data_IF_044387143989
#
_entry.id   IF_044387143989
#
_cell.length_a   1.000
_cell.length_b   1.000
_cell.length_c   1.000
_cell.angle_alpha   90.00
_cell.angle_beta   90.00
_cell.angle_gamma   90.00
#
_symmetry.space_group_name_H-M   'P 1'
#
loop_
_entity.id
_entity.type
_entity.pdbx_description
1 polymer ?
#
# COMPACT_ATOMS: atom_id res chain seq x y z
N UNK A 1 -5.52 35.61 27.59
CA UNK A 1 -5.88 34.39 27.44
C UNK A 1 -5.66 33.43 26.75
N UNK A 2 -5.05 32.22 27.60
CA UNK A 2 -4.08 31.17 26.80
C UNK A 2 -5.08 30.34 26.02
N UNK A 3 -5.15 30.28 25.07
CA UNK A 3 -6.04 29.46 24.33
C UNK A 3 -5.17 27.94 24.25
N UNK A 4 -6.16 27.03 25.10
CA UNK A 4 -5.85 25.93 25.79
C UNK A 4 -4.92 25.26 24.31
N UNK A 5 -3.70 24.53 24.60
CA UNK A 5 -2.83 23.66 23.76
C UNK A 5 -3.63 22.22 23.46
N UNK A 6 -4.67 22.40 22.32
CA UNK A 6 -5.48 21.28 22.67
C UNK A 6 -4.88 19.98 21.04
N UNK A 7 -5.08 19.60 21.11
CA UNK A 7 -4.42 18.22 20.16
C UNK A 7 -5.45 18.64 19.04
N UNK A 8 -5.44 18.93 18.05
CA UNK A 8 -6.16 18.85 16.94
C UNK A 8 -5.33 18.26 15.35
N UNK A 9 -6.49 17.80 14.32
CA UNK A 9 -6.15 17.96 13.25
C UNK A 9 -5.88 19.35 12.29
N UNK A 10 -4.82 19.14 11.97
CA UNK A 10 -4.26 20.38 10.92
C UNK A 10 -4.34 20.12 9.40
N UNK A 11 -5.05 20.49 8.63
CA UNK A 11 -4.99 20.44 7.46
C UNK A 11 -3.25 21.03 6.78
N UNK A 12 -2.45 20.31 6.14
CA UNK A 12 -1.40 20.69 5.45
C UNK A 12 -1.09 20.31 4.47
N UNK A 13 -0.47 21.96 3.75
CA UNK A 13 0.17 21.68 2.20
C UNK A 13 1.61 21.04 2.10
N UNK A 14 1.56 20.33 1.19
CA UNK A 14 2.93 20.57 0.90
C UNK A 14 3.01 20.69 -0.67
N UNK A 15 4.38 21.53 -0.79
CA UNK A 15 4.05 21.82 -2.73
C UNK A 15 5.08 21.52 -2.94
N UNK A 16 5.91 19.81 -2.37
CA UNK A 16 6.75 19.43 -3.05
C UNK A 16 5.82 18.34 -3.76
N UNK A 17 6.32 18.27 -4.59
CA UNK A 17 5.25 17.53 -6.19
C UNK A 17 5.84 15.84 -5.78
N UNK A 18 5.20 14.82 -5.35
CA UNK A 18 5.13 13.67 -5.55
C UNK A 18 5.85 13.48 -4.03
N UNK A 19 5.71 14.17 -2.59
CA UNK A 19 6.58 13.87 -1.49
C UNK A 19 5.73 13.60 -0.14
N UNK A 20 4.59 13.73 -0.19
CA UNK A 20 3.34 13.74 0.79
C UNK A 20 3.47 12.38 1.83
N UNK A 21 3.95 11.26 0.85
CA UNK A 21 3.87 10.14 1.61
C UNK A 21 5.43 9.95 2.35
N UNK A 22 6.52 10.79 1.98
CA UNK A 22 7.61 10.82 2.96
C UNK A 22 7.43 12.04 3.64
N UNK A 23 6.68 13.13 3.69
CA UNK A 23 6.80 14.37 4.73
C UNK A 23 6.03 13.39 5.84
N UNK A 24 4.61 12.84 5.26
CA UNK A 24 3.87 12.10 6.46
C UNK A 24 4.70 11.06 7.16
N UNK A 25 5.79 10.41 6.69
CA UNK A 25 6.46 9.52 7.10
C UNK A 25 7.29 10.15 8.01
N UNK A 26 8.13 11.14 7.90
CA UNK A 26 8.94 11.86 8.41
C UNK A 26 8.13 12.82 9.51
N UNK A 27 6.96 13.40 9.70
CA UNK A 27 6.54 13.84 10.35
C UNK A 27 5.76 12.58 11.95
N UNK A 28 5.78 11.19 10.94
CA UNK A 28 5.26 10.54 11.91
C UNK A 28 6.87 9.30 13.15
N UNK A 29 8.00 9.67 12.01
CA UNK A 29 9.42 10.01 13.02
C UNK A 29 9.52 10.53 13.98
N UNK A 30 9.17 12.01 13.54
CA UNK A 30 8.94 13.38 14.38
C UNK A 30 8.15 13.12 15.90
N UNK A 31 7.39 12.02 15.55
CA UNK A 31 6.74 11.32 17.06
C UNK A 31 4.96 11.87 16.88
N UNK A 32 4.44 12.68 15.76
CA UNK A 32 3.29 13.07 15.73
C UNK A 32 2.12 11.82 14.90
N UNK A 33 0.81 12.14 15.11
CA UNK A 33 0.37 11.36 14.48
C UNK A 33 0.15 12.26 12.37
N UNK A 34 -0.19 11.36 11.91
CA UNK A 34 0.01 11.74 10.58
C UNK A 34 -0.67 11.21 9.17
N UNK A 35 -1.66 11.53 8.21
CA UNK A 35 -2.32 11.08 7.57
C UNK A 35 -2.29 11.85 5.69
N UNK A 36 -2.09 10.65 5.00
CA UNK A 36 -2.34 11.47 3.27
C UNK A 36 -3.25 10.14 2.68
N UNK A 37 -4.27 10.75 2.48
CA UNK A 37 -5.66 10.17 1.39
C UNK A 37 -4.76 9.56 0.52
N UNK A 38 -5.00 8.75 0.24
CA UNK A 38 -4.39 7.85 -1.07
C UNK A 38 -5.64 7.12 -2.30
N UNK A 39 -4.72 7.15 -3.61
CA UNK A 39 -5.63 6.38 -3.95
C UNK A 39 -4.90 5.72 -5.17
N UNK A 40 -5.00 4.70 -6.04
CA UNK A 40 -4.36 3.91 -7.35
C UNK A 40 -4.58 4.90 -8.28
N UNK A 41 -3.33 4.75 -9.16
CA UNK A 41 -3.30 4.83 -10.49
C UNK A 41 -2.78 4.00 -11.00
N UNK A 42 -2.93 3.87 -12.45
CA UNK A 42 -2.48 2.69 -13.58
C UNK A 42 -1.12 4.18 -13.94
N UNK A 43 -0.23 3.66 -14.02
CA UNK A 43 1.10 4.30 -14.91
C UNK A 43 1.62 3.93 -15.79
N UNK A 44 1.45 3.98 -17.32
CA UNK A 44 2.42 3.22 -17.95
C UNK A 44 3.70 3.29 -17.75
N UNK A 45 4.54 2.80 -17.61
CA UNK A 45 6.26 2.75 -17.39
C UNK A 45 6.70 1.81 -18.14
N UNK A 46 7.80 1.58 -19.16
CA UNK A 46 9.05 1.67 -20.03
C UNK A 46 7.51 0.39 -20.61
N UNK A 47 6.24 0.92 -21.31
CA UNK A 47 5.72 -0.36 -21.95
C UNK A 47 4.54 -1.49 -20.90
N UNK A 48 5.13 -1.49 -19.62
CA UNK A 48 4.60 -2.15 -18.53
C UNK A 48 3.13 -1.28 -17.95
N UNK A 49 2.40 -1.52 -18.14
CA UNK A 49 1.39 -0.87 -17.12
C UNK A 49 1.78 -1.16 -16.06
N UNK A 50 1.88 -0.62 -14.60
CA UNK A 50 2.58 -0.81 -13.15
C UNK A 50 0.97 0.43 -12.72
N UNK A 51 0.65 -0.42 -11.09
CA UNK A 51 0.08 0.48 -10.46
C UNK A 51 0.47 1.08 -9.64
N UNK A 52 0.15 2.43 -9.24
CA UNK A 52 1.20 3.19 -8.65
C UNK A 52 -0.03 4.02 -7.43
N UNK A 53 0.27 3.95 -6.28
CA UNK A 53 -0.28 4.65 -4.83
C UNK A 53 0.16 5.84 -5.14
N UNK A 54 -0.98 6.90 -5.29
CA UNK A 54 -0.49 8.19 -5.14
C UNK A 54 -1.20 9.36 -4.46
N UNK A 55 -0.98 10.23 -3.87
CA UNK A 55 -2.52 11.36 -3.18
C UNK A 55 -3.69 11.50 -3.83
N UNK A 56 -4.95 11.13 -2.77
CA UNK A 56 -5.89 11.52 -4.16
C UNK A 56 -6.40 12.97 -3.90
N UNK A 57 -5.60 13.59 -3.24
CA UNK A 57 -5.84 15.26 -3.70
C UNK A 57 -4.52 15.20 -3.14
N UNK A 58 -3.28 15.87 -4.89
CA UNK A 58 -1.76 16.56 -4.49
C UNK A 58 -1.64 17.67 -3.31
N UNK A 59 -0.44 17.72 -3.03
CA UNK A 59 -0.43 18.53 -1.54
C UNK A 59 -1.10 18.90 -0.26
N UNK A 60 -2.52 17.71 -0.60
CA UNK A 60 -3.07 17.52 0.82
C UNK A 60 -2.43 16.01 1.62
N UNK A 61 -2.39 16.88 2.90
CA UNK A 61 -2.16 15.78 4.34
C UNK A 61 -2.70 16.60 5.43
N UNK A 62 -2.67 15.64 6.71
CA UNK A 62 -2.87 15.62 7.84
C UNK A 62 -2.02 15.27 9.13
N UNK A 63 -1.96 16.23 9.59
CA UNK A 63 -1.45 15.83 11.10
C UNK A 63 -2.41 16.42 12.54
N UNK A 64 -1.54 15.89 13.34
CA UNK A 64 -2.45 15.49 14.49
C UNK A 64 -1.20 16.38 16.04
N UNK A 65 -1.51 17.24 16.33
CA UNK A 65 -0.95 18.04 17.29
C UNK A 65 -1.40 18.74 17.98
N UNK A 66 -0.45 19.85 18.79
CA UNK A 66 -0.34 21.24 19.45
C UNK A 66 -0.43 21.73 17.71
N UNK A 67 -1.13 23.39 17.86
CA UNK A 67 -0.44 24.75 16.87
C UNK A 67 1.18 24.25 16.75
N UNK A 68 1.60 24.33 18.02
CA UNK A 68 2.90 24.82 18.73
C UNK A 68 3.68 23.94 17.99
N UNK A 69 3.67 22.51 18.41
CA UNK A 69 4.52 21.35 17.49
C UNK A 69 4.28 21.25 16.45
N UNK A 70 3.29 21.95 15.54
CA UNK A 70 3.40 21.48 13.95
C UNK A 70 3.73 23.02 13.03
N UNK A 71 3.80 23.52 14.24
CA UNK A 71 4.25 24.89 13.53
C UNK A 71 6.10 24.79 13.59
N UNK A 72 7.01 24.24 14.66
CA UNK A 72 8.23 23.65 14.94
C UNK A 72 8.14 22.71 14.36
N UNK A 73 7.46 21.82 13.64
CA UNK A 73 7.66 20.61 12.78
C UNK A 73 7.95 21.91 11.17
N UNK A 74 6.93 22.05 11.07
CA UNK A 74 6.88 22.78 9.93
C UNK A 74 8.78 23.75 9.69
N UNK A 75 8.86 24.38 10.54
CA UNK A 75 9.88 25.22 10.41
C UNK A 75 11.02 24.87 10.11
N UNK A 76 11.36 23.02 10.55
CA UNK A 76 12.57 22.49 10.50
C UNK A 76 12.34 21.38 9.62
N UNK A 77 11.18 21.34 9.00
CA UNK A 77 11.04 20.07 7.91
C UNK A 77 11.96 20.09 7.15
N UNK A 78 12.43 19.12 6.60
CA UNK A 78 13.60 18.84 5.15
C UNK A 78 12.56 19.24 4.25
N UNK A 79 11.58 19.57 4.25
CA UNK A 79 10.42 19.36 2.72
C UNK A 79 9.89 21.25 2.91
N UNK A 80 9.30 21.35 2.31
CA UNK A 80 8.56 22.67 1.97
C UNK A 80 7.06 22.22 1.94
N UNK A 81 6.69 22.36 2.97
CA UNK A 81 5.30 22.45 3.75
C UNK A 81 5.04 23.55 4.61
N UNK A 82 3.51 23.60 4.84
CA UNK A 82 2.93 24.60 5.49
C UNK A 82 1.69 24.19 6.31
N UNK A 83 1.07 24.97 7.09
CA UNK A 83 -0.31 24.77 7.43
C UNK A 83 -0.84 25.30 7.24
N UNK A 84 -2.42 24.99 6.57
CA UNK A 84 -3.71 25.64 5.65
C UNK A 84 -4.10 26.31 6.67
N UNK A 85 -4.00 28.10 6.20
CA UNK A 85 -4.99 28.65 6.47
C UNK A 85 -6.76 28.92 6.47
N UNK A 86 -7.51 28.52 7.16
CA UNK A 86 -9.07 29.06 7.15
C UNK A 86 -9.70 30.35 5.96
N UNK A 87 -10.20 29.84 4.62
CA UNK A 87 -10.54 30.84 4.03
C UNK A 87 -12.10 31.07 4.45
N UNK A 88 -12.57 30.49 5.62
CA UNK A 88 -14.10 30.60 6.11
C UNK A 88 -14.54 31.55 7.37
N UNK A 89 -13.21 31.69 8.28
CA UNK A 89 -12.96 33.19 9.25
C UNK A 89 -12.58 34.25 8.12
N UNK A 90 -13.14 34.91 9.21
CA UNK A 90 -12.09 36.34 9.09
C UNK A 90 -10.88 36.54 9.94
N UNK A 91 -10.45 35.49 10.55
CA UNK A 91 -9.15 35.62 10.94
C UNK A 91 -7.97 34.78 10.31
N UNK A 92 -7.03 34.77 10.75
CA UNK A 92 -5.95 34.19 10.35
C UNK A 92 -5.65 32.51 10.71
N UNK A 93 -6.79 32.21 11.24
CA UNK A 93 -6.77 30.72 12.02
C UNK A 93 -6.75 29.31 10.61
N UNK A 94 -5.93 28.56 11.62
CA UNK A 94 -5.30 26.91 10.41
C UNK A 94 -6.31 26.49 10.37
N UNK A 95 -6.67 25.70 9.48
CA UNK A 95 -7.64 24.35 8.66
C UNK A 95 -7.75 23.50 9.64
N UNK A 96 -8.75 23.21 10.79
CA UNK A 96 -8.93 22.11 11.44
C UNK A 96 -10.04 21.23 10.98
N UNK A 97 -9.77 19.66 11.01
CA UNK A 97 -10.73 19.27 11.14
C UNK A 97 -10.69 18.83 13.09
N UNK A 98 -12.38 18.64 13.14
CA UNK A 98 -12.64 17.86 14.25
C UNK A 98 -12.30 15.92 14.46
N UNK A 99 -11.67 15.81 15.55
CA UNK A 99 -11.08 14.47 15.73
C UNK A 99 -12.42 13.55 15.56
N UNK A 100 -13.48 13.47 15.45
CA UNK A 100 -14.33 12.16 15.63
C UNK A 100 -14.87 12.75 13.70
N UNK A 101 -14.66 13.12 13.10
CA UNK A 101 -14.80 13.86 11.68
C UNK A 101 -13.62 13.35 11.13
N UNK A 102 -12.33 13.44 11.40
CA UNK A 102 -11.09 12.53 11.02
C UNK A 102 -10.68 11.55 10.90
N UNK A 103 -11.53 10.66 11.98
CA UNK A 103 -11.50 9.35 12.63
C UNK A 103 -12.81 8.70 11.35
N UNK A 104 -13.67 9.18 11.64
CA UNK A 104 -15.15 8.82 10.63
C UNK A 104 -14.28 8.89 8.67
N UNK A 105 -13.62 10.10 8.53
CA UNK A 105 -13.03 9.79 7.07
C UNK A 105 -11.33 9.09 7.21
N UNK A 106 -10.69 8.95 8.09
CA UNK A 106 -9.82 7.68 7.63
C UNK A 106 -10.70 6.41 7.65
N UNK A 107 -11.37 6.19 8.66
CA UNK A 107 -12.23 4.61 8.45
C UNK A 107 -12.75 4.89 7.39
N UNK A 108 -13.45 5.92 6.51
CA UNK A 108 -14.02 5.29 5.37
C UNK A 108 -13.06 5.21 4.14
N UNK A 109 -11.79 5.77 4.13
CA UNK A 109 -10.67 5.32 3.29
C UNK A 109 -10.00 4.45 3.43
N UNK A 110 -9.99 4.30 4.72
CA UNK A 110 -9.48 2.64 5.43
C UNK A 110 -10.46 1.66 4.91
N UNK A 111 -11.64 1.68 5.09
CA UNK A 111 -12.52 0.26 4.74
C UNK A 111 -12.45 0.45 3.44
N UNK A 112 -12.34 1.74 2.72
CA UNK A 112 -12.05 1.93 0.82
C UNK A 112 -10.84 0.97 0.39
N UNK A 113 -9.86 1.19 1.05
CA UNK A 113 -8.35 0.66 0.78
C UNK A 113 -7.74 -0.71 1.73
N UNK A 114 -8.24 -1.20 2.56
CA UNK A 114 -7.92 -2.23 3.27
C UNK A 114 -8.49 -3.92 2.50
N UNK A 115 -9.70 -3.45 2.46
CA UNK A 115 -11.01 -4.66 1.18
C UNK A 115 -10.70 -4.58 0.30
N UNK A 116 -10.35 -3.34 -0.68
CA UNK A 116 -10.22 -3.42 -2.00
C UNK A 116 -9.17 -3.58 -2.63
N UNK A 117 -9.02 -4.92 -2.92
CA UNK A 117 -8.22 -5.10 -4.10
C UNK A 117 -8.75 -4.47 -5.32
N UNK A 118 -8.22 -3.51 -5.18
CA UNK A 118 -8.29 -2.42 -6.31
C UNK A 118 -7.93 -3.32 -7.83
N UNK A 119 -8.54 -3.02 -8.75
CA UNK A 119 -8.57 -4.14 -10.29
C UNK A 119 -8.30 -3.07 -11.25
N UNK A 120 -8.10 -3.21 -12.54
CA UNK A 120 -7.96 -2.93 -13.67
C UNK A 120 -9.56 -3.17 -14.03
N UNK A 121 -10.43 -2.88 -14.93
CA UNK A 121 -11.26 -3.36 -15.58
C UNK A 121 -11.10 -4.15 -16.43
N UNK A 122 -9.80 -4.36 -16.91
CA UNK A 122 -9.46 -5.58 -17.61
C UNK A 122 -9.07 -6.65 -16.87
N UNK A 123 -8.27 -6.58 -15.34
CA UNK A 123 -8.11 -7.40 -14.57
C UNK A 123 -9.29 -8.19 -13.36
N UNK A 124 -10.41 -7.35 -13.33
CA UNK A 124 -11.65 -7.81 -13.22
C UNK A 124 -12.44 -9.05 -14.09
N UNK A 125 -11.81 -10.20 -13.92
CA UNK A 125 -12.24 -11.34 -14.94
C UNK A 125 -13.40 -12.21 -13.67
N UNK A 126 -14.15 -11.64 -13.21
CA UNK A 126 -15.22 -12.35 -12.40
C UNK A 126 -14.92 -13.89 -13.09
N UNK A 127 -15.31 -14.88 -12.32
CA UNK A 127 -15.40 -16.24 -13.03
C UNK A 127 -16.57 -16.46 -11.98
N UNK A 128 -17.40 -18.22 -12.46
CA UNK A 128 -18.02 -18.69 -11.48
C UNK A 128 -17.10 -19.46 -10.96
N UNK A 129 -17.54 -19.25 -9.43
CA UNK A 129 -17.34 -19.86 -7.82
C UNK A 129 -16.51 -18.57 -7.40
N UNK A 130 -16.54 -17.51 -7.96
CA UNK A 130 -15.97 -16.64 -7.08
C UNK A 130 -16.20 -16.04 -6.21
N UNK A 131 -16.06 -15.73 -4.53
CA UNK A 131 -16.25 -15.09 -3.56
C UNK A 131 -16.11 -13.93 -3.66
N UNK A 132 -17.30 -13.17 -3.26
CA UNK A 132 -17.67 -11.48 -3.11
C UNK A 132 -18.51 -10.95 -2.13
N UNK A 133 -18.38 -9.72 -1.86
CA UNK A 133 -19.25 -8.98 -0.84
C UNK A 133 -19.93 -8.03 -2.31
N UNK A 134 -20.99 -7.86 -1.87
CA UNK A 134 -22.33 -6.90 -2.12
C UNK A 134 -22.28 -5.50 -2.00
N UNK A 135 -22.01 -4.53 -2.69
CA UNK A 135 -21.72 -3.15 -2.62
C UNK A 135 -23.06 -2.62 -3.15
N UNK A 136 -23.58 -1.86 -2.09
CA UNK A 136 -25.12 -1.16 -2.25
C UNK A 136 -26.19 -1.88 -2.39
N UNK A 137 -27.42 -1.03 -2.39
CA UNK A 137 -28.79 -1.71 -2.07
C UNK A 137 -29.09 -2.38 -0.92
N UNK A 138 -30.25 -3.04 -1.23
CA UNK A 138 -30.21 -3.86 0.30
C UNK A 138 -29.83 -5.46 0.64
N UNK A 139 -29.15 -5.57 -0.52
CA UNK A 139 -27.84 -6.47 -0.01
C UNK A 139 -26.62 -6.38 0.27
N UNK A 140 -26.36 -4.69 0.69
CA UNK A 140 -25.16 -4.40 0.61
C UNK A 140 -24.52 -4.98 2.06
N UNK A 141 -23.05 -5.18 2.04
CA UNK A 141 -22.07 -5.88 3.07
C UNK A 141 -22.40 -7.62 2.91
N UNK A 142 -23.32 -7.92 2.41
CA UNK A 142 -23.37 -9.13 2.46
C UNK A 142 -22.82 -9.79 1.23
N UNK A 143 -22.32 -11.47 1.73
CA UNK A 143 -21.39 -12.06 1.25
C UNK A 143 -22.32 -13.28 0.60
N UNK A 144 -21.60 -13.22 -0.94
CA UNK A 144 -22.22 -14.40 -1.88
C UNK A 144 -20.62 -15.31 -2.86
N UNK A 145 -21.35 -15.93 -4.04
CA UNK A 145 -20.54 -16.43 -4.80
C UNK A 145 -21.22 -16.32 -6.09
N UNK A 146 -20.53 -16.07 -7.21
CA UNK A 146 -20.80 -15.85 -8.42
C UNK A 146 -21.33 -17.41 -9.49
N UNK A 147 -22.38 -17.56 -9.33
CA UNK A 147 -22.69 -18.89 -9.74
C UNK A 147 -23.33 -19.24 -11.39
N UNK A 148 -22.96 -17.67 -12.14
CA UNK A 148 -23.00 -17.57 -13.41
C UNK A 148 -23.11 -16.04 -14.15
N UNK A 149 -22.07 -16.19 -15.09
CA UNK A 149 -21.63 -14.70 -15.81
C UNK A 149 -22.81 -14.46 -17.37
N UNK A 150 -23.70 -13.76 -17.31
CA UNK A 150 -24.19 -13.43 -18.27
C UNK A 150 -24.05 -12.01 -19.33
N UNK A 151 -23.91 -12.08 -20.73
CA UNK A 151 -24.00 -11.11 -21.02
C UNK A 151 -22.34 -10.77 -21.56
N UNK A 152 -21.81 -10.64 -23.24
CA UNK A 152 -20.47 -10.24 -23.49
C UNK A 152 -20.42 -8.92 -22.88
N UNK A 153 -20.97 -7.80 -23.22
CA UNK A 153 -20.83 -6.28 -23.12
C UNK A 153 -21.95 -5.47 -21.60
N UNK A 154 -22.82 -6.07 -21.34
CA UNK A 154 -23.35 -5.80 -19.60
C UNK A 154 -23.42 -6.84 -19.38
N UNK A 155 -22.05 -7.46 -18.72
CA UNK A 155 -22.32 -8.60 -17.83
C UNK A 155 -23.38 -8.20 -16.55
N UNK A 156 -23.97 -9.46 -16.57
CA UNK A 156 -24.74 -9.43 -15.70
C UNK A 156 -24.54 -10.81 -14.51
N UNK A 157 -24.27 -10.53 -13.20
CA UNK A 157 -23.96 -11.56 -12.64
C UNK A 157 -25.07 -12.56 -11.95
N UNK A 158 -25.49 -13.27 -11.57
CA UNK A 158 -26.36 -14.64 -10.83
C UNK A 158 -25.33 -14.78 -9.65
N UNK A 159 -25.85 -14.50 -8.30
CA UNK A 159 -24.80 -14.41 -6.91
C UNK A 159 -25.84 -15.33 -6.43
N UNK A 160 -24.95 -16.12 -5.64
CA UNK A 160 -25.62 -17.54 -4.08
C UNK A 160 -25.26 -16.01 -3.14
N UNK A 161 -26.19 -16.38 -2.24
CA UNK A 161 -26.08 -15.49 -0.90
C UNK A 161 -26.04 -16.82 0.11
N UNK A 162 -25.38 -17.24 1.21
CA UNK A 162 -25.59 -18.25 1.95
C UNK A 162 -26.59 -17.61 2.94
N UNK A 163 -27.79 -18.48 3.77
CA UNK A 163 -29.27 -17.86 4.43
C UNK A 163 -30.30 -17.71 3.78
N UNK A 164 -29.91 -17.68 1.83
CA UNK A 164 -31.52 -16.84 2.11
C UNK A 164 -31.75 -18.76 1.09
N UNK A 165 -33.19 -18.88 0.75
CA UNK A 165 -33.19 -20.03 0.16
C UNK A 165 -33.25 -20.16 -0.82
N UNK A 166 -34.04 -19.16 -1.84
CA UNK A 166 -33.81 -19.28 -3.55
C UNK A 166 -33.54 -17.75 -3.77
N UNK A 167 -32.07 -17.28 -4.44
CA UNK A 167 -32.13 -15.88 -4.76
C UNK A 167 -30.75 -16.46 -5.71
N UNK A 168 -31.40 -16.28 -6.72
CA UNK A 168 -30.30 -16.13 -8.22
C UNK A 168 -30.24 -14.92 -8.48
N UNK A 169 -29.69 -13.73 -7.58
CA UNK A 169 -29.77 -11.89 -7.66
C UNK A 169 -29.08 -11.84 -9.16
N UNK A 170 -29.84 -11.02 -10.10
CA UNK A 170 -29.00 -10.50 -11.22
C UNK A 170 -28.55 -9.06 -11.00
N UNK A 171 -27.04 -8.91 -10.81
CA UNK A 171 -26.28 -8.01 -10.38
C UNK A 171 -25.19 -7.31 -11.48
N UNK A 172 -24.98 -5.67 -11.58
CA UNK A 172 -23.91 -5.64 -12.32
C UNK A 172 -22.85 -5.80 -11.22
N UNK A 173 -21.87 -6.20 -12.14
CA UNK A 173 -20.15 -6.26 -11.58
C UNK A 173 -19.60 -5.05 -10.97
N UNK A 174 -20.31 -4.00 -11.13
CA UNK A 174 -19.92 -2.73 -10.16
C UNK A 174 -20.16 -2.57 -8.83
N UNK A 175 -21.47 -3.33 -8.66
CA UNK A 175 -22.09 -3.84 -7.32
C UNK A 175 -21.42 -4.42 -6.54
N UNK A 176 -20.20 -5.15 -7.02
CA UNK A 176 -19.33 -6.59 -5.99
C UNK A 176 -18.09 -6.10 -6.37
N UNK A 177 -17.83 -6.55 -4.81
CA UNK A 177 -15.66 -7.14 -4.39
C UNK A 177 -15.90 -8.61 -4.40
N UNK A 178 -14.99 -8.43 -5.09
CA UNK A 178 -14.25 -9.81 -4.76
C UNK A 178 -13.55 -10.19 -3.57
N UNK A 179 -13.58 -11.44 -2.44
CA UNK A 179 -13.05 -11.67 -1.75
C UNK A 179 -11.94 -12.93 -1.65
N UNK A 180 -10.90 -12.24 -1.61
CA UNK A 180 -10.04 -13.34 -0.47
C UNK A 180 -8.60 -14.27 -1.89
N UNK A 181 -9.58 -14.48 -3.11
CA UNK A 181 -9.83 -15.32 -4.05
C UNK A 181 -8.69 -14.73 -5.24
N UNK A 182 -8.78 -13.57 -5.14
CA UNK A 182 -7.82 -12.40 -6.13
C UNK A 182 -6.59 -12.99 -6.17
N UNK A 183 -6.23 -12.39 -4.96
CA UNK A 183 -4.16 -12.43 -4.53
C UNK A 183 -3.76 -13.77 -5.68
N UNK A 184 -4.10 -14.83 -5.44
CA UNK A 184 -2.99 -15.77 -5.93
C UNK A 184 -3.05 -15.74 -7.18
N UNK A 185 -4.78 -15.38 -7.69
CA UNK A 185 -4.54 -15.29 -9.35
C UNK A 185 -4.07 -14.11 -10.14
N UNK A 186 -4.24 -12.95 -9.25
CA UNK A 186 -3.31 -11.97 -9.84
C UNK A 186 -1.92 -11.85 -9.68
N UNK A 187 -1.17 -12.25 -8.72
CA UNK A 187 0.00 -12.62 -8.63
C UNK A 187 0.38 -13.57 -9.92
N UNK A 188 0.06 -14.79 -9.62
CA UNK A 188 0.05 -15.69 -11.36
C UNK A 188 -0.40 -14.96 -12.30
N UNK A 189 -0.95 -13.90 -12.31
CA UNK A 189 -1.11 -13.20 -13.77
C UNK A 189 -0.25 -12.16 -14.18
N UNK A 190 0.44 -11.65 -13.22
CA UNK A 190 1.72 -10.15 -13.65
C UNK A 190 2.96 -11.06 -14.63
N UNK A 191 2.91 -10.51 -16.02
CA UNK A 191 4.29 -11.24 -16.59
C UNK A 191 5.40 -10.75 -16.02
N UNK A 192 5.96 -11.16 -16.18
CA UNK A 192 8.06 -11.19 -16.14
C UNK A 192 8.73 -9.58 -16.43
N UNK A 193 9.17 -9.01 -15.50
CA UNK A 193 9.53 -7.40 -15.40
C UNK A 193 9.97 -6.72 -16.68
N UNK A 194 9.41 -5.78 -17.21
CA UNK A 194 9.96 -5.04 -18.54
C UNK A 194 11.15 -3.97 -17.89
N UNK A 195 11.58 -4.17 -16.51
CA UNK A 195 12.34 -3.08 -15.98
C UNK A 195 13.03 -3.28 -14.64
N UNK A 196 14.07 -4.44 -14.74
CA UNK A 196 14.74 -5.19 -13.59
C UNK A 196 14.64 -4.26 -12.82
N UNK A 197 15.82 -2.98 -12.99
CA UNK A 197 16.07 -2.36 -12.23
C UNK A 197 15.30 -1.53 -11.23
N UNK A 198 14.39 -0.80 -11.82
CA UNK A 198 12.70 -0.26 -11.41
C UNK A 198 12.53 -1.29 -10.10
N UNK A 199 12.19 -2.70 -10.51
CA UNK A 199 11.13 -3.47 -9.85
C UNK A 199 12.40 -3.74 -8.82
N UNK A 200 13.60 -4.66 -9.14
CA UNK A 200 14.34 -4.56 -7.77
C UNK A 200 14.16 -3.36 -6.62
N UNK A 201 14.47 -2.41 -7.06
CA UNK A 201 14.35 -1.47 -5.99
C UNK A 201 12.61 -0.80 -5.34
N UNK A 202 11.31 -0.92 -6.58
CA UNK A 202 10.47 -1.27 -5.59
C UNK A 202 10.62 -2.07 -4.68
N UNK A 203 10.88 -3.69 -5.10
CA UNK A 203 10.78 -4.85 -4.25
C UNK A 203 11.15 -4.45 -2.79
N UNK A 204 12.46 -3.92 -3.07
CA UNK A 204 13.20 -3.62 -1.68
C UNK A 204 12.45 -2.11 -0.95
N UNK A 205 12.22 -1.28 -1.45
CA UNK A 205 11.14 -0.27 -0.99
C UNK A 205 10.27 -0.66 -0.31
N UNK A 206 8.99 -1.41 -0.80
CA UNK A 206 8.27 -2.20 -0.29
C UNK A 206 8.56 -2.94 1.30
N UNK A 207 9.64 -3.64 1.00
CA UNK A 207 9.63 -4.68 2.49
C UNK A 207 10.82 -3.76 2.64
N UNK A 208 11.39 -2.83 2.80
CA UNK A 208 11.68 -2.41 3.92
C UNK A 208 11.22 -1.30 4.99
N UNK A 209 10.21 -0.46 4.28
CA UNK A 209 8.74 0.03 4.69
C UNK A 209 8.06 -0.31 5.39
N UNK A 210 7.92 -2.24 5.51
CA UNK A 210 7.23 -2.99 5.99
C UNK A 210 7.94 -3.57 6.79
N UNK A 211 8.87 -3.49 7.11
CA UNK A 211 9.81 -4.24 7.53
C UNK A 211 10.11 -3.13 9.12
N UNK A 212 10.37 -1.89 9.07
CA UNK A 212 11.41 -1.00 9.42
C UNK A 212 10.39 0.21 9.86
N UNK A 213 9.47 0.78 8.60
CA UNK A 213 9.25 1.98 9.03
C UNK A 213 7.39 1.87 9.53
N UNK A 214 6.90 0.79 8.87
CA UNK A 214 5.73 0.33 9.84
C UNK A 214 5.79 0.78 11.46
N UNK A 215 5.23 1.72 12.38
CA UNK A 215 5.35 0.77 13.68
C UNK A 215 3.83 0.27 13.98
N UNK A 216 3.86 -1.05 15.05
CA UNK A 216 3.22 -1.45 15.45
C UNK A 216 1.61 -0.91 15.81
N UNK A 217 1.28 0.68 15.90
CA UNK A 217 -0.02 1.27 15.90
C UNK A 217 -0.43 1.30 14.56
N UNK A 218 -0.07 0.86 13.33
CA UNK A 218 0.01 1.03 11.81
C UNK A 218 -0.08 -0.24 11.28
N UNK A 219 0.12 -1.18 11.82
CA UNK A 219 -0.06 -2.71 11.31
C UNK A 219 -1.07 -3.62 10.68
N UNK A 220 -2.33 -2.74 11.26
CA UNK A 220 -3.59 -3.06 10.45
C UNK A 220 -4.46 -1.91 10.07
N UNK A 221 -3.50 -1.24 9.90
CA UNK A 221 -4.17 0.03 8.58
C UNK A 221 -4.74 -0.75 6.89
N UNK A 222 -5.39 0.02 6.42
CA UNK A 222 -5.36 -0.09 5.02
C UNK A 222 -4.25 -0.09 4.07
N UNK A 223 -2.93 0.58 4.68
CA UNK A 223 -1.19 1.23 4.49
C UNK A 223 -0.59 -0.19 4.21
N UNK A 224 -0.83 -1.03 5.54
CA UNK A 224 -0.31 -2.15 5.29
C UNK A 224 -0.16 -3.06 3.94
N UNK A 225 -1.47 -3.59 4.27
CA UNK A 225 -2.33 -4.60 3.39
C UNK A 225 -2.31 -4.31 1.97
N UNK A 226 -1.87 -3.14 1.43
CA UNK A 226 -1.51 -2.23 0.54
C UNK A 226 0.22 -2.37 -0.01
N UNK A 227 0.80 -2.11 1.07
CA UNK A 227 2.32 -2.42 0.81
C UNK A 227 2.53 -4.16 0.40
N UNK A 228 1.54 -4.71 1.55
CA UNK A 228 1.92 -6.21 1.35
C UNK A 228 1.16 -6.88 -0.35
N UNK A 229 0.50 -6.28 -0.87
CA UNK A 229 -0.57 -6.60 -2.08
C UNK A 229 1.00 -6.36 -3.71
N UNK A 230 1.16 -4.88 -3.28
CA UNK A 230 2.48 -4.34 -3.71
C UNK A 230 3.65 -4.89 -4.23
N UNK A 231 4.12 -5.55 -2.91
CA UNK A 231 4.94 -6.80 -2.49
C UNK A 231 5.04 -7.89 -3.32
N UNK A 232 3.76 -8.83 -3.20
CA UNK A 232 3.43 -9.99 -3.62
C UNK A 232 3.73 -10.08 -5.26
N UNK A 233 3.47 -8.56 -5.57
CA UNK A 233 3.17 -8.52 -7.36
C UNK A 233 4.41 -8.61 -7.58
N UNK A 234 5.36 -7.49 -7.17
CA UNK A 234 6.46 -7.07 -7.55
C UNK A 234 7.77 -8.39 -7.64
N UNK A 235 7.78 -9.21 -6.16
CA UNK A 235 7.99 -10.17 -6.09
C UNK A 235 7.55 -11.30 -6.80
N UNK A 236 6.40 -11.69 -7.43
CA UNK A 236 6.27 -12.41 -8.59
C UNK A 236 6.95 -11.52 -10.05
N UNK A 237 6.63 -10.59 -10.48
CA UNK A 237 7.57 -10.02 -11.69
C UNK A 237 9.07 -10.41 -11.72
N UNK A 238 9.70 -10.09 -10.73
CA UNK A 238 11.24 -10.92 -10.35
C UNK A 238 11.15 -12.39 -10.32
N UNK A 239 10.20 -13.29 -9.97
CA UNK A 239 10.74 -14.72 -9.57
C UNK A 239 11.42 -15.37 -10.95
N UNK A 240 11.13 -15.47 -11.79
CA UNK A 240 11.86 -15.78 -13.00
C UNK A 240 13.34 -15.38 -13.15
N UNK A 241 13.72 -14.10 -12.65
CA UNK A 241 15.27 -13.53 -13.25
C UNK A 241 16.45 -14.10 -12.20
N UNK A 242 17.47 -14.05 -12.56
CA UNK A 242 18.43 -14.21 -12.14
C UNK A 242 19.57 -13.29 -12.39
N UNK A 243 20.68 -12.98 -11.58
CA UNK A 243 21.16 -11.71 -11.76
C UNK A 243 22.77 -12.65 -12.58
N UNK A 244 23.11 -12.12 -13.52
CA UNK A 244 24.44 -12.19 -14.16
C UNK A 244 25.54 -12.40 -13.68
N UNK A 245 26.35 -11.52 -12.66
CA UNK A 245 27.13 -11.17 -11.87
C UNK A 245 26.96 -11.51 -10.85
N UNK A 246 27.57 -12.15 -9.45
CA UNK A 246 27.41 -11.53 -8.07
C UNK A 246 26.85 -10.83 -7.35
N UNK A 247 27.31 -9.49 -8.25
CA UNK A 247 26.79 -8.02 -7.76
C UNK A 247 24.99 -8.05 -7.85
N UNK A 248 24.51 -8.25 -9.12
CA UNK A 248 23.33 -8.15 -9.81
C UNK A 248 22.87 -9.57 -8.76
N UNK A 249 23.46 -10.65 -8.59
CA UNK A 249 22.21 -11.57 -8.17
C UNK A 249 22.43 -10.97 -6.55
N UNK A 250 22.83 -10.51 -6.24
CA UNK A 250 22.77 -10.10 -4.31
C UNK A 250 21.94 -9.41 -4.34
N UNK A 251 21.79 -7.94 -5.49
CA UNK A 251 20.55 -6.73 -5.92
C UNK A 251 19.26 -7.51 -5.97
N UNK A 252 19.43 -8.62 -6.63
CA UNK A 252 17.94 -9.29 -6.71
C UNK A 252 17.54 -10.01 -5.43
N UNK A 253 18.55 -11.31 -5.00
CA UNK A 253 18.21 -11.92 -4.03
C UNK A 253 17.90 -11.46 -3.01
N UNK A 254 18.34 -9.84 -2.39
CA UNK A 254 18.25 -9.39 -1.06
C UNK A 254 16.72 -8.76 -1.05
N UNK A 255 16.13 -8.26 -1.67
CA UNK A 255 14.43 -7.85 -1.64
C UNK A 255 13.84 -9.17 -1.97
N UNK A 256 14.34 -10.23 -2.42
CA UNK A 256 13.37 -11.27 -2.67
C UNK A 256 13.06 -12.01 -1.07
N UNK A 257 14.51 -12.52 -0.57
CA UNK A 257 14.32 -13.12 0.87
C UNK A 257 14.06 -12.31 1.65
N UNK A 258 13.76 -10.77 1.47
CA UNK A 258 13.44 -9.40 2.55
C UNK A 258 11.98 -9.79 2.33
N UNK A 259 11.22 -9.55 1.00
CA UNK A 259 10.17 -10.14 0.88
C UNK A 259 9.55 -11.72 1.25
N UNK A 260 10.25 -12.83 0.68
CA UNK A 260 10.13 -14.07 1.98
C UNK A 260 10.22 -14.10 3.08
N UNK A 261 10.58 -13.28 4.08
CA UNK A 261 10.29 -13.53 5.63
C UNK A 261 8.90 -12.96 5.70
N UNK A 262 8.64 -11.64 5.16
CA UNK A 262 7.09 -10.63 5.30
C UNK A 262 6.08 -11.87 5.06
N UNK A 263 6.26 -12.67 4.15
CA UNK A 263 5.27 -13.41 3.46
C UNK A 263 5.61 -14.09 3.99
N UNK A 264 6.34 -15.04 4.75
CA UNK A 264 6.26 -16.27 5.39
C UNK A 264 6.73 -17.49 4.62
N UNK A 265 6.77 -17.23 3.22
CA UNK A 265 6.91 -18.00 1.84
C UNK A 265 8.31 -18.05 1.62
N UNK A 266 8.76 -19.27 1.12
CA UNK A 266 10.17 -19.48 0.05
C UNK A 266 11.31 -18.83 1.39
N UNK A 267 11.56 -18.94 2.43
CA UNK A 267 12.19 -18.04 3.68
C UNK A 267 14.00 -18.77 3.02
N UNK A 268 13.76 -20.09 3.38
CA UNK A 268 15.04 -20.84 2.79
C UNK A 268 15.51 -20.64 1.78
N UNK A 269 15.23 -21.31 0.96
CA UNK A 269 15.37 -21.10 -0.41
C UNK A 269 16.20 -19.69 -0.93
N UNK A 270 15.19 -18.26 -0.34
CA UNK A 270 15.52 -17.21 -0.64
C UNK A 270 17.06 -17.13 0.25
N UNK A 271 17.11 -17.28 1.54
CA UNK A 271 18.20 -17.02 2.20
C UNK A 271 19.08 -17.68 1.65
N UNK A 272 19.37 -18.96 1.32
CA UNK A 272 20.20 -20.15 0.04
C UNK A 272 20.66 -19.18 -1.15
N UNK A 273 19.75 -18.75 -1.71
CA UNK A 273 20.06 -18.18 -2.63
C UNK A 273 20.69 -16.64 -2.37
N UNK A 274 20.50 -15.68 -1.71
CA UNK A 274 21.71 -14.62 -1.21
C UNK A 274 23.01 -14.95 -0.60
N UNK A 275 22.62 -16.12 0.28
CA UNK A 275 23.70 -16.34 0.71
C UNK A 275 24.89 -16.77 -0.22
N UNK A 276 24.57 -17.61 -1.33
CA UNK A 276 25.43 -17.58 -2.03
C UNK A 276 26.08 -16.77 -3.30
N UNK A 277 25.00 -15.67 -3.54
CA UNK A 277 25.44 -14.41 -3.89
C UNK A 277 26.56 -13.56 -3.05
N UNK A 278 26.23 -13.34 -1.80
CA UNK A 278 27.28 -12.94 -1.20
C UNK A 278 28.84 -13.43 -0.92
N UNK A 279 28.77 -14.83 -0.91
CA UNK A 279 30.13 -15.72 -0.76
C UNK A 279 31.00 -14.89 -2.15
N UNK A 280 30.57 -15.31 -2.99
CA UNK A 280 31.23 -14.22 -4.65
C UNK A 280 31.65 -13.18 -4.48
N UNK A 281 31.10 -12.52 -3.38
CA UNK A 281 30.90 -10.51 -3.59
C UNK A 281 32.33 -10.01 -3.12
N UNK A 282 33.39 -9.60 -3.40
CA UNK A 282 34.48 -8.98 -2.73
C UNK A 282 34.64 -8.60 -0.94
N UNK A 283 35.29 -8.65 -0.13
CA UNK A 283 34.68 -8.29 1.23
C UNK A 283 34.96 -6.72 1.69
N UNK A 284 35.61 -6.16 0.68
CA UNK A 284 35.85 -4.48 0.77
C UNK A 284 33.96 -3.90 -0.36
N UNK A 285 32.96 -5.06 -0.70
CA UNK A 285 31.71 -4.29 -1.02
C UNK A 285 31.03 -3.91 0.31
N UNK A 286 30.43 -2.91 -0.19
CA UNK A 286 29.14 -2.39 0.98
C UNK A 286 27.69 -3.05 0.71
N UNK A 287 27.84 -3.86 -0.71
CA UNK A 287 26.41 -4.76 -0.97
C UNK A 287 27.04 -5.88 -0.10
N UNK A 288 28.05 -6.19 -0.02
CA UNK A 288 28.28 -7.79 0.76
C UNK A 288 27.84 -7.03 2.54
N UNK A 289 28.49 -6.31 2.89
CA UNK A 289 28.03 -5.82 4.13
C UNK A 289 26.48 -5.64 4.51
N UNK A 290 26.07 -4.42 3.27
CA UNK A 290 24.44 -4.50 3.65
C UNK A 290 23.80 -5.39 4.06
N UNK A 291 24.55 -6.81 2.85
CA UNK A 291 23.40 -8.15 2.56
C UNK A 291 23.75 -8.41 3.87
N UNK A 292 24.45 -8.30 4.54
CA UNK A 292 25.12 -9.71 5.66
C UNK A 292 24.47 -9.01 6.73
N UNK A 293 24.21 -7.50 7.15
CA UNK A 293 23.61 -6.79 8.19
C UNK A 293 22.12 -7.06 8.14
N UNK A 294 21.56 -7.04 6.80
CA UNK A 294 20.34 -7.13 6.76
C UNK A 294 19.69 -8.94 7.30
N UNK A 295 20.68 -9.70 6.38
CA UNK A 295 20.72 -11.44 7.07
C UNK A 295 20.24 -11.19 8.38
N UNK A 296 21.48 -10.67 9.41
CA UNK A 296 21.59 -10.70 10.64
C UNK A 296 20.64 -10.12 11.42
N UNK A 297 19.97 -8.92 10.95
CA UNK A 297 18.77 -8.16 11.71
C UNK A 297 17.24 -9.27 11.26
N UNK A 298 17.51 -9.74 10.27
CA UNK A 298 15.95 -10.54 10.06
C UNK A 298 15.87 -12.06 10.70
N UNK A 299 17.52 -12.39 10.73
CA UNK A 299 17.63 -13.86 11.68
C UNK A 299 17.73 -14.11 12.79
N UNK A 300 17.17 -12.62 13.80
CA UNK A 300 16.39 -12.90 15.41
C UNK A 300 15.10 -13.08 15.23
N UNK A 301 15.01 -14.97 15.30
CA UNK A 301 13.89 -15.48 15.94
C UNK A 301 12.72 -15.47 15.56
N UNK A 302 11.64 -15.95 15.15
CA UNK A 302 10.67 -17.09 15.03
C UNK A 302 11.08 -17.66 16.56
#
# INVERSE_FOLDING_TARGET
MVEENEIKWYAIGCTSPMKELRVRDDIRQYGLEAFVPLRYIIKTIKHQEQRALVPAVPGLMFAKGTEEELKEYVDHAPYRVYMRKSTFSNKEDYLTVPNKAMENFIAATEDHEAHITYFKPEEIKLQIGDQIRVKGGIYDGKEGIIMRIKGKRNKHLVVQIPGMLVAAIEMDPELVELKVNSEKRIVNSEKPSKDLEGDKKLLYNYAHRILFEITDQYKENSEYYLLLSELKRAKARLATFKGFTAATEAELALPMYMAAVILEEDIEPSKERLMKAIKRLKDSSKLKLRCQEMLERLNIEH
#
